data_IF_027870931281
#
_entry.id   IF_027870931281
#
_cell.length_a   1.000
_cell.length_b   1.000
_cell.length_c   1.000
_cell.angle_alpha   90.00
_cell.angle_beta   90.00
_cell.angle_gamma   90.00
#
_symmetry.space_group_name_H-M   'P 1'
#
loop_
_entity.id
_entity.type
_entity.pdbx_description
1 polymer ?
#
# COMPACT_ATOMS: atom_id res chain seq x y z
N UNK A 1 -2.31 -5.01 -14.60
CA UNK A 1 -1.08 -4.30 -14.42
C UNK A 1 -0.09 -5.21 -14.78
N UNK A 2 1.06 -4.28 -15.70
CA UNK A 2 1.92 -4.86 -16.77
C UNK A 2 3.44 -4.37 -16.07
N UNK A 3 4.05 -5.73 -16.51
CA UNK A 3 5.41 -5.80 -15.87
C UNK A 3 6.46 -4.43 -16.01
N UNK A 4 5.98 -2.97 -15.96
CA UNK A 4 6.23 -1.96 -16.28
C UNK A 4 7.03 -1.26 -15.15
N UNK A 5 7.90 -0.22 -15.53
CA UNK A 5 8.15 0.89 -14.80
C UNK A 5 6.88 1.37 -14.10
N UNK A 6 7.02 1.90 -12.87
CA UNK A 6 5.84 3.12 -12.75
C UNK A 6 6.16 3.81 -11.03
N UNK A 7 4.88 4.39 -10.88
CA UNK A 7 4.67 4.93 -9.26
C UNK A 7 2.98 3.73 -8.87
N UNK A 8 2.88 3.36 -7.97
CA UNK A 8 1.50 2.38 -7.52
C UNK A 8 1.57 3.02 -5.95
N UNK A 9 0.51 2.85 -5.77
CA UNK A 9 -0.46 2.87 -4.22
C UNK A 9 -1.23 1.42 -4.07
N UNK A 10 -0.49 0.65 -2.57
CA UNK A 10 -1.34 0.29 -2.24
C UNK A 10 -2.54 0.39 -1.11
N UNK A 11 -4.02 -0.32 -1.47
CA UNK A 11 -4.63 -0.02 -0.48
C UNK A 11 -4.96 -1.19 0.15
N UNK A 12 -4.85 -1.14 1.49
CA UNK A 12 -5.06 -1.80 2.47
C UNK A 12 -6.01 -1.73 3.61
N UNK A 13 -7.02 -2.85 4.11
CA UNK A 13 -8.07 -2.66 4.74
C UNK A 13 -7.46 -3.13 6.24
N UNK A 14 -7.32 -2.37 7.43
CA UNK A 14 -7.48 -3.09 8.36
C UNK A 14 -8.56 -3.41 9.29
N UNK A 15 -9.02 -4.51 9.78
CA UNK A 15 -10.60 -4.48 10.55
C UNK A 15 -9.93 -4.51 12.07
N UNK A 16 -8.37 -4.54 12.14
CA UNK A 16 -8.38 -4.57 14.02
C UNK A 16 -7.00 -4.01 14.20
N UNK A 17 -7.41 -3.72 15.67
CA UNK A 17 -6.60 -2.81 16.48
C UNK A 17 -5.23 -3.14 16.40
N UNK A 18 -4.85 -4.16 15.78
CA UNK A 18 -3.32 -5.09 16.06
C UNK A 18 -2.12 -4.21 16.85
N UNK A 19 -1.24 -4.32 17.72
CA UNK A 19 0.22 -3.54 17.83
C UNK A 19 1.18 -4.58 17.05
N UNK A 20 1.96 -3.40 16.24
CA UNK A 20 2.43 -4.29 15.23
C UNK A 20 4.41 -3.13 15.29
N UNK A 21 5.01 -4.50 15.36
CA UNK A 21 6.37 -4.13 15.71
C UNK A 21 6.97 -4.03 13.97
N UNK A 22 7.74 -2.65 13.56
CA UNK A 22 7.63 -2.48 12.04
C UNK A 22 9.29 -2.26 12.49
N UNK A 23 10.32 -3.73 12.52
CA UNK A 23 11.94 -3.02 12.33
C UNK A 23 12.08 -2.28 13.52
N UNK A 24 13.06 -1.00 12.32
CA UNK A 24 13.68 0.21 12.95
C UNK A 24 12.97 1.19 13.14
N UNK A 25 11.52 1.46 13.11
CA UNK A 25 10.48 1.91 13.08
C UNK A 25 9.68 2.20 14.48
N UNK A 26 10.19 0.45 14.66
CA UNK A 26 9.63 0.72 16.02
C UNK A 26 8.01 0.26 16.50
N UNK A 27 7.51 0.23 17.44
CA UNK A 27 6.25 -0.28 17.48
C UNK A 27 5.17 0.59 17.44
N UNK A 28 3.97 0.61 16.38
CA UNK A 28 2.96 1.20 15.53
C UNK A 28 1.66 0.34 16.54
N UNK A 29 0.81 1.26 16.68
CA UNK A 29 -0.65 0.92 17.01
C UNK A 29 -1.73 0.96 16.16
N UNK A 30 -1.53 0.84 14.85
CA UNK A 30 -2.83 0.88 13.58
C UNK A 30 -4.14 1.01 14.09
N UNK A 31 -4.88 1.76 14.30
CA UNK A 31 -6.21 1.55 14.64
C UNK A 31 -7.00 1.03 13.22
N UNK A 32 -7.67 0.57 12.88
CA UNK A 32 -8.82 -0.10 12.40
C UNK A 32 -9.40 1.48 11.45
N UNK A 33 -9.15 0.75 9.59
CA UNK A 33 -9.62 1.58 8.56
C UNK A 33 -8.67 1.13 7.51
N UNK A 34 -8.51 1.91 6.37
CA UNK A 34 -7.93 1.77 5.14
C UNK A 34 -6.36 2.58 5.53
N UNK A 35 -5.50 1.78 4.72
CA UNK A 35 -4.17 2.13 4.93
C UNK A 35 -4.09 2.46 3.18
N UNK A 36 -3.27 3.77 2.59
CA UNK A 36 -2.55 3.91 1.30
C UNK A 36 -1.22 4.42 1.58
N UNK A 37 -0.58 2.45 0.84
CA UNK A 37 0.77 3.14 0.84
C UNK A 37 1.41 3.07 -0.62
N UNK A 38 2.41 4.56 -1.00
CA UNK A 38 3.00 5.22 -1.68
C UNK A 38 4.21 4.15 -2.18
N UNK A 39 4.67 3.81 -3.26
CA UNK A 39 5.91 3.67 -3.55
C UNK A 39 5.97 3.71 -5.07
N UNK A 40 7.46 3.14 -5.54
CA UNK A 40 7.75 3.41 -6.89
C UNK A 40 8.69 1.35 -7.23
N UNK A 41 8.21 1.27 -8.50
CA UNK A 41 9.02 0.06 -8.91
C UNK A 41 9.56 0.10 -10.41
N UNK A 42 11.15 0.74 -10.41
CA UNK A 42 11.69 1.04 -11.68
C UNK A 42 13.13 -0.08 -11.53
N UNK A 43 12.63 -1.42 -10.34
CA UNK A 43 13.76 -2.30 -11.12
C UNK A 43 12.64 -3.41 -11.99
N UNK A 44 13.31 -4.58 -12.36
CA UNK A 44 13.34 -5.68 -12.91
C UNK A 44 11.61 -6.86 -12.55
N UNK A 45 10.70 -6.72 -13.04
CA UNK A 45 9.42 -6.69 -13.33
C UNK A 45 8.58 -5.45 -12.86
N UNK A 46 8.99 -4.42 -12.73
CA UNK A 46 8.24 -3.18 -12.96
C UNK A 46 7.06 -3.31 -11.73
N UNK A 47 6.30 -2.34 -12.05
CA UNK A 47 4.87 -2.13 -10.78
C UNK A 47 4.32 -3.69 -10.18
N UNK A 48 3.69 -4.71 -11.11
CA UNK A 48 3.56 -5.67 -11.51
C UNK A 48 4.34 -6.40 -10.46
N UNK A 49 5.57 -6.86 -10.64
CA UNK A 49 6.21 -7.65 -9.90
C UNK A 49 6.63 -7.19 -7.93
N UNK A 50 6.68 -5.31 -8.27
CA UNK A 50 6.66 -4.85 -6.69
C UNK A 50 5.25 -5.72 -5.93
N UNK A 51 4.45 -4.83 -6.41
CA UNK A 51 2.97 -5.09 -5.65
C UNK A 51 2.36 -6.65 -5.62
N UNK A 52 2.63 -7.75 -6.36
CA UNK A 52 2.68 -8.86 -6.01
C UNK A 52 3.72 -9.77 -4.74
N UNK A 53 5.10 -8.76 -5.02
CA UNK A 53 6.02 -8.94 -3.55
C UNK A 53 5.23 -8.32 -2.57
N UNK A 54 4.38 -7.33 -2.46
CA UNK A 54 3.37 -7.14 -1.27
C UNK A 54 2.74 -7.45 -1.07
N UNK A 55 1.54 -8.23 -2.33
CA UNK A 55 0.72 -8.62 -1.83
C UNK A 55 0.75 -10.15 -1.25
N UNK A 56 1.98 -10.95 -1.42
CA UNK A 56 2.25 -12.02 -0.79
C UNK A 56 2.26 -12.30 0.63
N UNK A 57 1.89 -13.18 0.96
CA UNK A 57 1.64 -13.50 2.80
C UNK A 57 2.94 -13.58 3.28
N UNK A 58 3.33 -15.35 3.15
CA UNK A 58 4.63 -15.32 3.59
C UNK A 58 5.94 -14.94 2.98
N UNK A 59 6.50 -14.08 3.21
CA UNK A 59 7.86 -13.54 2.69
C UNK A 59 8.76 -12.87 3.57
N UNK A 60 10.06 -12.32 3.25
CA UNK A 60 11.16 -11.91 4.09
C UNK A 60 10.67 -10.54 4.26
N UNK A 61 10.65 -9.67 5.29
CA UNK A 61 9.53 -8.24 5.45
C UNK A 61 11.19 -7.62 5.50
N UNK A 62 11.30 -6.73 4.32
CA UNK A 62 12.43 -6.42 3.98
C UNK A 62 11.98 -4.57 4.03
N UNK A 63 10.80 -4.06 3.32
CA UNK A 63 9.95 -2.27 4.23
C UNK A 63 9.23 -2.56 4.90
N UNK A 64 9.45 -1.48 5.76
CA UNK A 64 8.10 -1.23 6.45
C UNK A 64 6.58 -1.94 6.19
N UNK A 65 6.55 -1.72 4.92
CA UNK A 65 4.70 -1.64 4.16
C UNK A 65 4.60 -3.53 4.44
N UNK A 66 6.03 -4.06 4.43
CA UNK A 66 5.85 -5.56 4.32
C UNK A 66 5.43 -6.70 6.01
N UNK A 67 5.41 -5.55 6.67
CA UNK A 67 4.83 -6.02 7.95
C UNK A 67 3.23 -5.21 8.20
N UNK A 68 3.13 -4.38 7.60
CA UNK A 68 2.08 -4.36 7.63
C UNK A 68 1.01 -4.81 6.75
N UNK A 69 1.03 -5.06 5.57
CA UNK A 69 0.62 -5.90 4.20
C UNK A 69 0.52 -7.16 4.95
N UNK A 70 1.16 -7.93 5.56
CA UNK A 70 0.74 -8.91 6.22
C UNK A 70 -0.23 -9.42 7.35
N UNK A 71 -0.67 -8.17 7.61
CA UNK A 71 -1.76 -7.91 8.74
C UNK A 71 -3.21 -7.38 7.74
N UNK A 72 -2.93 -6.52 7.51
CA UNK A 72 -3.89 -5.93 6.56
C UNK A 72 -4.83 -6.93 5.56
N UNK A 73 -6.12 -6.42 5.21
CA UNK A 73 -6.43 -7.53 3.56
C UNK A 73 -6.44 -6.20 2.69
N UNK A 74 -5.73 -6.75 1.48
CA UNK A 74 -5.43 -5.64 0.14
C UNK A 74 -7.17 -5.76 -0.69
N UNK A 75 -7.10 -4.39 -0.91
CA UNK A 75 -8.27 -3.87 -1.47
C UNK A 75 -8.48 -3.76 -2.71
N UNK A 76 -7.15 -2.73 -3.16
CA UNK A 76 -7.04 -2.29 -4.34
C UNK A 76 -5.27 -1.33 -4.55
N UNK A 77 -5.18 -2.04 -5.77
CA UNK A 77 -3.79 -1.25 -6.23
C UNK A 77 -4.25 -0.36 -7.59
N UNK A 78 -3.47 1.33 -6.98
CA UNK A 78 -3.66 2.09 -7.84
C UNK A 78 -2.40 2.38 -8.24
N UNK A 79 -1.80 2.58 -9.99
CA UNK A 79 -1.00 2.54 -10.39
C UNK A 79 -1.17 3.57 -11.45
N UNK A 80 0.53 3.93 -12.17
CA UNK A 80 0.71 4.67 -13.06
C UNK A 80 1.83 3.77 -13.96
N UNK A 81 1.82 3.58 -15.05
CA UNK A 81 2.95 3.32 -15.58
C UNK A 81 3.74 4.56 -16.35
N UNK A 82 4.81 4.54 -15.85
CA UNK A 82 5.73 5.55 -16.86
C UNK A 82 6.94 5.73 -16.47
N UNK A 83 8.13 6.49 -16.96
CA UNK A 83 9.61 6.63 -16.34
C UNK A 83 9.50 7.64 -15.46
N UNK A 84 8.97 8.39 -15.46
CA UNK A 84 8.59 9.63 -14.32
C UNK A 84 8.32 8.84 -13.04
N UNK A 85 9.28 9.83 -12.02
CA UNK A 85 9.07 8.89 -10.48
C UNK A 85 7.78 10.38 -9.68
N UNK A 86 6.62 9.61 -9.38
CA UNK A 86 5.36 10.49 -9.70
C UNK A 86 5.39 10.33 -8.03
N UNK A 87 6.08 9.38 -7.37
CA UNK A 87 6.28 8.84 -5.73
C UNK A 87 5.59 9.38 -4.57
N UNK A 88 6.78 10.91 -5.11
CA UNK A 88 6.49 11.94 -3.69
C UNK A 88 5.25 12.85 -4.61
N UNK A 89 5.35 13.05 -5.39
CA UNK A 89 3.61 13.87 -6.14
C UNK A 89 2.97 13.29 -5.32
N UNK A 90 2.54 11.83 -5.24
CA UNK A 90 1.35 11.02 -4.80
C UNK A 90 1.26 11.08 -3.49
N UNK A 91 2.39 10.83 -2.82
CA UNK A 91 2.38 11.34 -0.99
C UNK A 91 2.16 12.15 -0.97
N UNK A 92 2.29 14.10 -1.57
CA UNK A 92 1.80 15.10 -1.32
C UNK A 92 0.64 14.99 -1.88
N UNK A 93 -0.04 14.75 -2.54
CA UNK A 93 -1.65 14.52 -2.32
C UNK A 93 -2.23 13.61 -1.79
N UNK A 94 -1.03 13.03 -1.31
CA UNK A 94 -2.46 12.40 -0.25
C UNK A 94 -2.39 13.07 1.07
N UNK A 95 -1.62 13.80 1.33
CA UNK A 95 -0.74 14.46 2.54
C UNK A 95 -1.86 15.56 2.99
N UNK A 96 -2.00 16.40 1.62
CA UNK A 96 -3.13 17.62 1.58
C UNK A 96 -4.28 17.16 1.38
N UNK A 97 -4.69 15.97 1.69
CA UNK A 97 -6.21 15.58 1.32
C UNK A 97 -6.73 15.53 2.92
N UNK A 98 -8.07 16.68 2.70
CA UNK A 98 -8.57 16.16 3.85
C UNK A 98 -9.20 14.82 4.40
N UNK A 99 -8.79 14.11 5.39
CA UNK A 99 -9.42 12.56 6.49
C UNK A 99 -8.35 11.84 5.82
N UNK A 100 -6.95 12.34 5.61
CA UNK A 100 -5.92 11.11 5.70
C UNK A 100 -4.67 11.96 6.45
N UNK A 101 -4.74 10.90 7.44
CA UNK A 101 -3.57 10.96 8.61
C UNK A 101 -2.50 10.47 8.13
N UNK A 102 -1.19 11.20 8.18
CA UNK A 102 -0.14 10.36 7.27
C UNK A 102 0.93 9.50 9.01
N UNK A 103 1.20 8.49 8.60
CA UNK A 103 2.37 7.97 9.55
C UNK A 103 3.39 8.49 10.01
N UNK A 104 3.84 9.43 10.67
CA UNK A 104 5.29 9.91 10.28
C UNK A 104 6.42 8.93 9.83
N UNK A 105 7.12 9.22 9.28
CA UNK A 105 9.00 8.71 8.95
C UNK A 105 8.29 6.88 8.36
N UNK A 106 7.15 6.78 8.19
CA UNK A 106 6.57 5.25 7.23
C UNK A 106 7.16 5.63 5.85
N UNK A 107 8.12 4.82 5.65
CA UNK A 107 8.81 4.37 3.82
C UNK A 107 9.27 5.60 3.54
N UNK A 108 9.74 6.51 4.28
CA UNK A 108 10.77 8.05 3.52
C UNK A 108 12.21 7.74 3.82
N UNK A 109 12.53 6.91 4.26
CA UNK A 109 14.03 6.87 5.00
C UNK A 109 14.95 7.55 4.41
N UNK A 110 14.96 7.70 3.01
CA UNK A 110 15.99 8.04 2.06
C UNK A 110 14.98 9.41 1.30
N UNK A 111 13.83 10.06 1.78
CA UNK A 111 13.46 11.38 1.05
C UNK A 111 13.21 11.79 1.92
N UNK A 112 12.38 13.17 1.52
CA UNK A 112 12.19 14.56 3.01
C UNK A 112 10.58 14.25 2.66
N UNK A 113 9.68 13.48 2.20
CA UNK A 113 8.69 13.20 2.62
C UNK A 113 7.91 13.19 4.07
N UNK A 114 6.74 13.55 4.31
CA UNK A 114 6.64 13.20 5.86
C UNK A 114 5.89 12.04 6.27
N UNK A 115 5.32 11.31 5.22
CA UNK A 115 5.22 10.09 5.15
C UNK A 115 5.20 9.12 3.65
N UNK A 116 4.95 7.93 3.96
CA UNK A 116 4.49 7.39 2.37
C UNK A 116 3.47 6.07 2.47
N UNK A 117 2.50 6.37 3.86
CA UNK A 117 1.87 5.63 4.49
C UNK A 117 0.55 7.04 4.97
N UNK A 118 -0.30 6.42 4.72
CA UNK A 118 -1.71 7.49 5.03
C UNK A 118 -2.68 6.60 5.47
N UNK A 119 -3.37 7.13 6.04
CA UNK A 119 -4.41 6.36 7.15
C UNK A 119 -6.11 6.77 7.09
N UNK A 120 -6.84 6.55 6.41
CA UNK A 120 -8.31 6.81 6.67
C UNK A 120 -9.23 6.12 7.39
N UNK A 121 -10.02 6.73 8.02
CA UNK A 121 -11.09 5.76 8.73
C UNK A 121 -12.49 5.43 7.64
N UNK A 122 -12.21 5.93 6.20
CA UNK A 122 -13.42 5.37 5.05
C UNK A 122 -12.75 5.17 3.83
N UNK A 123 -13.26 4.48 3.35
CA UNK A 123 -13.07 3.96 1.93
C UNK A 123 -12.44 5.03 1.04
N UNK A 124 -11.05 4.49 0.61
CA UNK A 124 -10.99 5.88 -0.34
C UNK A 124 -11.08 5.82 -1.70
N UNK A 125 -11.40 6.90 -2.00
CA UNK A 125 -11.93 7.12 -3.11
C UNK A 125 -11.09 7.45 -4.54
N UNK A 126 -10.83 6.87 -5.55
CA UNK A 126 -10.12 7.01 -6.63
C UNK A 126 -10.30 8.15 -7.29
N UNK A 127 -11.27 8.07 -7.56
CA UNK A 127 -11.80 9.65 -8.52
C UNK A 127 -11.09 10.83 -7.65
N UNK A 128 -11.06 11.17 -6.48
CA UNK A 128 -11.02 11.62 -5.53
C UNK A 128 -9.39 11.70 -5.53
N UNK A 129 -8.71 10.80 -5.84
CA UNK A 129 -7.17 11.23 -5.51
C UNK A 129 -6.47 11.21 -6.91
N UNK A 130 -7.53 10.80 -8.05
CA UNK A 130 -7.13 10.98 -9.56
C UNK A 130 -7.28 12.37 -10.19
N UNK A 131 -8.06 13.09 -9.54
CA UNK A 131 -8.32 14.78 -9.78
C UNK A 131 -7.26 15.25 -8.97
N UNK A 132 -6.44 14.88 -8.05
CA UNK A 132 -5.52 15.78 -7.54
C UNK A 132 -3.89 15.17 -7.64
N UNK A 133 -3.99 13.97 -7.80
CA UNK A 133 -2.56 13.20 -8.56
C UNK A 133 -1.96 13.18 -9.41
N UNK A 134 -0.88 13.74 -10.37
CA UNK A 134 -0.23 13.87 -10.92
C UNK A 134 -0.15 12.00 -12.50
N UNK A 135 -0.91 12.00 -13.50
CA UNK A 135 -0.42 10.57 -14.35
C UNK A 135 -1.73 10.18 -14.54
N UNK A 136 -2.07 9.01 -15.55
CA UNK A 136 -3.13 8.30 -15.54
C UNK A 136 -2.89 7.14 -15.05
N UNK A 137 -3.92 7.31 -13.96
CA UNK A 137 -4.24 6.37 -12.80
C UNK A 137 -5.16 5.43 -13.26
N UNK A 138 -4.43 4.48 -13.34
CA UNK A 138 -5.50 2.51 -13.22
C UNK A 138 -5.28 2.30 -12.16
N UNK A 139 -6.90 1.40 -12.21
CA UNK A 139 -7.29 0.75 -10.69
C UNK A 139 -7.17 -0.79 -10.64
N UNK A 140 -6.47 -1.30 -10.25
CA UNK A 140 -6.67 -3.30 -9.80
C UNK A 140 -7.52 -3.48 -8.87
N UNK A 141 -8.46 -3.50 -8.98
CA UNK A 141 -8.74 -4.45 -7.44
C UNK A 141 -8.34 -5.48 -7.32
N UNK A 142 -8.52 -5.97 -6.12
CA UNK A 142 -7.80 -7.77 -5.55
C UNK A 142 -8.94 -8.12 -5.66
N UNK A 143 -9.16 -9.17 -6.62
CA UNK A 143 -10.01 -10.18 -6.41
C UNK A 143 -10.46 -10.63 -5.15
N UNK A 144 -11.64 -10.65 -4.47
CA UNK A 144 -11.92 -10.73 -2.97
C UNK A 144 -10.70 -12.09 -1.70
N UNK A 145 -10.26 -11.87 -1.19
CA UNK A 145 -9.86 -12.00 -0.40
C UNK A 145 -11.06 -13.12 0.41
N UNK A 146 -11.84 -13.61 -0.02
CA UNK A 146 -12.92 -14.30 0.64
C UNK A 146 -12.66 -15.45 0.60
N UNK A 147 -11.71 -16.22 -0.65
CA UNK A 147 -11.68 -18.02 -0.79
C UNK A 147 -10.19 -17.96 -0.07
N UNK A 148 -9.84 -18.14 1.22
CA UNK A 148 -9.29 -18.86 1.90
C UNK A 148 -10.16 -19.25 3.57
N UNK A 149 -10.90 -20.30 2.93
CA UNK A 149 -11.51 -20.74 4.27
C UNK A 149 -11.86 -22.27 3.99
N UNK A 150 -11.82 -22.96 2.91
CA UNK A 150 -12.56 -24.16 2.69
C UNK A 150 -11.13 -24.98 1.90
N UNK A 151 -10.02 -25.39 2.75
CA UNK A 151 -9.56 -26.22 2.39
C UNK A 151 -8.15 -26.80 3.05
N UNK A 152 -8.63 -27.55 4.31
CA UNK A 152 -7.63 -28.98 4.87
C UNK A 152 -8.06 -28.89 6.11
N UNK A 153 -9.43 -29.20 6.49
CA UNK A 153 -9.91 -30.61 7.26
C UNK A 153 -9.64 -32.29 6.59
N UNK A 154 -8.97 -32.48 7.19
CA UNK A 154 -8.80 -34.14 6.97
C UNK A 154 -7.70 -34.55 7.15
N UNK A 155 -7.43 -34.69 9.02
CA UNK A 155 -5.99 -35.98 9.59
C UNK A 155 -7.24 -36.67 9.76
N UNK A 156 -7.22 -37.77 8.83
CA UNK A 156 -7.23 -39.28 9.67
C UNK A 156 -7.11 -40.37 8.28
#
# INVERSE_FOLDING_TARGET
MRAEPGTYALILRNSSATRLHIGALGRIDPEPGYYIYVGSAFGPGGVRARVARHLRRTKACHWHIDYLSGLCSPIAVWYSHGGERLEHEWAQALCDMSAMSAVKGFGCTDCRCHSHLFQTPTTPDVARFSAAATGRIEVWSCPDAAEDASSHEHRN
#
